data_IF_921720750416
#
_entry.id   IF_921720750416
#
_cell.length_a   1.000
_cell.length_b   1.000
_cell.length_c   1.000
_cell.angle_alpha   90.00
_cell.angle_beta   90.00
_cell.angle_gamma   90.00
#
_symmetry.space_group_name_H-M   'P 1'
#
loop_
_entity.id
_entity.type
_entity.pdbx_description
1 polymer ?
#
# COMPACT_ATOMS: atom_id res chain seq x y z
N UNK A 1 -19.79 10.18 3.63
CA UNK A 1 -19.33 9.02 3.18
C UNK A 1 -19.55 7.27 4.19
N UNK A 2 -20.84 7.15 3.10
CA UNK A 2 -21.41 5.83 3.54
C UNK A 2 -19.92 4.51 3.33
N UNK A 3 -19.52 3.45 4.53
CA UNK A 3 -19.27 2.76 4.47
C UNK A 3 -18.93 1.55 3.36
N UNK A 4 -18.17 1.01 2.45
CA UNK A 4 -18.59 -0.39 1.76
C UNK A 4 -17.94 -1.14 2.21
N UNK A 5 -18.13 -2.55 1.80
CA UNK A 5 -17.27 -3.79 2.41
C UNK A 5 -16.41 -3.87 1.38
N UNK A 6 -14.94 -3.66 1.75
CA UNK A 6 -13.77 -4.07 0.53
C UNK A 6 -13.62 -5.22 0.51
N UNK A 7 -13.40 -6.00 -0.85
CA UNK A 7 -12.97 -5.09 -1.98
C UNK A 7 -14.44 -4.53 -2.68
N UNK A 8 -14.09 -3.30 -2.76
CA UNK A 8 -15.04 -3.04 -4.09
C UNK A 8 -14.92 -3.10 -5.94
N UNK A 9 -15.80 -3.30 -6.93
CA UNK A 9 -15.28 -2.53 -7.97
C UNK A 9 -15.06 -1.01 -8.38
N UNK A 10 -14.05 -1.13 -8.95
CA UNK A 10 -13.67 0.79 -9.23
C UNK A 10 -14.35 0.88 -10.52
N UNK A 11 -14.97 2.31 -10.33
CA UNK A 11 -15.80 2.14 -11.82
C UNK A 11 -15.08 2.94 -12.59
N UNK A 12 -15.40 2.73 -14.19
CA UNK A 12 -14.70 3.78 -15.30
C UNK A 12 -14.67 5.02 -15.28
N UNK A 13 -13.55 5.88 -14.69
CA UNK A 13 -12.92 7.41 -14.59
C UNK A 13 -13.57 7.72 -13.00
N UNK A 14 -13.41 6.79 -12.26
CA UNK A 14 -13.69 6.87 -10.86
C UNK A 14 -12.69 7.26 -10.28
N UNK A 15 -11.66 8.52 -10.71
CA UNK A 15 -10.80 9.09 -9.47
C UNK A 15 -11.64 9.98 -8.68
N UNK A 16 -10.24 9.71 -7.58
CA UNK A 16 -11.21 10.69 -6.10
C UNK A 16 -9.88 11.87 -6.27
N UNK A 17 -8.72 11.30 -6.60
CA UNK A 17 -7.55 12.59 -6.98
C UNK A 17 -7.23 12.20 -7.67
N UNK A 18 -7.50 13.02 -9.17
CA UNK A 18 -7.06 12.72 -10.72
C UNK A 18 -4.97 13.40 -10.03
N UNK A 19 -3.99 13.15 -10.87
CA UNK A 19 -2.63 13.59 -11.26
C UNK A 19 -2.89 15.42 -11.44
N UNK A 20 -4.17 16.30 -12.27
CA UNK A 20 -4.54 17.36 -12.25
C UNK A 20 -4.00 18.30 -10.94
N UNK A 21 -3.55 17.55 -9.98
CA UNK A 21 -3.75 17.99 -8.96
C UNK A 21 -2.07 18.09 -8.83
N UNK A 22 -1.21 19.33 -8.83
CA UNK A 22 0.25 19.47 -8.62
C UNK A 22 0.61 18.50 -7.16
N UNK A 23 1.56 17.55 -7.81
CA UNK A 23 2.38 16.70 -7.36
C UNK A 23 3.82 17.43 -6.95
N UNK A 24 3.78 17.50 -5.55
CA UNK A 24 4.81 18.54 -4.69
C UNK A 24 5.36 17.25 -4.54
N UNK A 25 6.92 17.58 -4.74
CA UNK A 25 8.12 16.39 -4.22
C UNK A 25 9.03 17.14 -3.48
N UNK A 26 9.58 16.98 -2.38
CA UNK A 26 10.56 17.76 -1.18
C UNK A 26 11.52 16.24 -1.31
N UNK A 27 12.69 15.85 -0.58
CA UNK A 27 13.64 15.57 -0.15
C UNK A 27 12.59 14.38 1.31
N UNK A 28 12.40 13.17 1.44
CA UNK A 28 11.46 12.52 2.21
C UNK A 28 9.88 12.17 2.34
N UNK A 29 9.71 13.30 1.51
CA UNK A 29 8.29 13.74 1.20
C UNK A 29 7.93 14.62 0.12
N UNK A 30 6.24 13.46 -0.35
CA UNK A 30 5.61 13.81 -1.57
C UNK A 30 4.23 13.81 -1.06
N UNK A 31 3.67 15.05 -2.13
CA UNK A 31 1.49 15.05 -1.12
C UNK A 31 1.54 15.52 -2.81
N UNK A 32 -0.04 14.88 -2.76
CA UNK A 32 -0.78 14.87 -4.08
C UNK A 32 -2.24 14.60 -3.14
N UNK A 33 -3.01 16.13 -3.45
CA UNK A 33 -4.28 16.96 -2.93
C UNK A 33 -3.95 16.41 -1.25
N UNK A 34 -5.09 15.87 -0.54
CA UNK A 34 -4.77 15.36 0.72
C UNK A 34 -4.24 14.23 1.17
N UNK A 35 -3.06 13.68 0.27
CA UNK A 35 -2.36 12.87 0.29
C UNK A 35 -0.98 13.20 0.91
N UNK A 36 -0.63 13.08 1.27
CA UNK A 36 1.20 13.22 1.86
C UNK A 36 1.86 11.57 2.22
N UNK A 37 2.99 11.07 1.55
CA UNK A 37 3.72 10.32 1.73
C UNK A 37 4.97 10.90 2.37
N UNK A 38 5.17 10.92 3.53
CA UNK A 38 6.45 11.39 4.43
C UNK A 38 7.46 9.87 5.00
N UNK A 39 8.52 10.29 4.57
CA UNK A 39 9.54 8.86 4.56
C UNK A 39 10.83 9.05 5.39
N UNK A 40 11.84 8.90 6.63
CA UNK A 40 12.85 9.49 6.78
C UNK A 40 14.27 9.13 6.05
N UNK A 41 14.10 7.63 5.51
CA UNK A 41 14.97 7.26 4.65
C UNK A 41 14.47 6.04 3.77
N UNK A 42 15.59 6.76 2.14
CA UNK A 42 15.22 6.09 1.18
C UNK A 42 14.91 4.78 1.16
N UNK A 43 15.60 3.89 2.46
CA UNK A 43 15.59 2.26 2.24
C UNK A 43 14.70 2.07 3.21
N UNK A 44 14.04 0.55 4.05
CA UNK A 44 13.75 0.35 5.13
C UNK A 44 14.10 -1.04 5.36
N UNK A 45 14.07 -1.25 6.69
CA UNK A 45 14.31 -2.81 7.49
C UNK A 45 13.37 -3.26 6.78
N UNK A 46 13.09 -4.81 6.52
CA UNK A 46 11.93 -5.58 6.47
C UNK A 46 11.81 -6.94 6.51
N UNK A 47 11.23 -7.87 7.41
CA UNK A 47 10.65 -9.09 7.86
C UNK A 47 9.85 -9.61 6.98
N UNK A 48 10.14 -10.29 6.56
CA UNK A 48 9.02 -11.69 5.61
C UNK A 48 8.60 -12.65 6.28
N UNK A 49 7.28 -12.85 6.94
CA UNK A 49 6.64 -13.76 7.24
C UNK A 49 5.66 -14.54 5.97
N UNK A 50 5.87 -16.00 6.33
CA UNK A 50 4.72 -16.88 5.27
C UNK A 50 3.56 -17.17 6.46
N UNK A 51 1.86 -15.94 6.08
CA UNK A 51 1.08 -16.78 6.47
C UNK A 51 0.52 -17.75 6.53
N UNK A 52 -0.72 -18.52 6.55
CA UNK A 52 -1.36 -19.88 6.23
C UNK A 52 -2.06 -19.33 4.59
N UNK A 53 -2.40 -18.19 4.61
CA UNK A 53 -2.79 -18.08 3.17
C UNK A 53 -2.48 -17.09 2.50
N UNK A 54 -1.50 -15.82 2.81
CA UNK A 54 -0.78 -14.67 2.29
C UNK A 54 0.61 -14.65 2.90
N UNK A 55 1.55 -13.85 2.67
CA UNK A 55 2.75 -13.96 2.13
C UNK A 55 3.00 -12.05 2.81
N UNK A 56 3.37 -11.84 4.22
CA UNK A 56 3.22 -10.22 4.78
C UNK A 56 4.92 -10.07 4.90
N UNK A 57 4.83 -8.76 4.47
CA UNK A 57 5.99 -8.11 5.06
C UNK A 57 5.76 -7.03 6.07
N UNK A 58 6.62 -7.75 7.55
CA UNK A 58 6.40 -6.58 8.12
C UNK A 58 7.87 -5.52 8.13
N UNK A 59 7.24 -4.21 8.68
CA UNK A 59 7.82 -2.95 8.47
C UNK A 59 8.13 -2.79 10.15
N UNK A 60 9.30 -2.50 10.61
CA UNK A 60 9.42 -2.05 11.92
C UNK A 60 10.37 -0.91 11.96
N UNK A 61 10.38 0.37 12.78
CA UNK A 61 9.32 0.38 13.62
C UNK A 61 7.61 1.42 12.99
N UNK A 62 7.08 1.04 14.07
CA UNK A 62 5.45 1.30 13.88
C UNK A 62 5.29 2.66 14.23
N UNK A 63 6.52 3.74 15.18
CA UNK A 63 6.12 4.70 15.35
C UNK A 63 7.37 5.71 15.46
N UNK A 64 7.89 7.07 15.28
CA UNK A 64 8.92 7.52 15.41
C UNK A 64 10.05 6.62 14.28
N UNK A 65 10.16 7.23 12.87
CA UNK A 65 11.27 7.04 12.29
C UNK A 65 10.95 5.82 11.49
N UNK A 66 9.32 5.86 11.34
CA UNK A 66 8.66 4.70 10.38
C UNK A 66 7.74 6.19 9.36
N UNK A 67 7.58 5.29 7.87
CA UNK A 67 7.41 5.78 6.57
C UNK A 67 5.73 6.16 7.21
N UNK A 68 5.42 7.48 7.11
CA UNK A 68 3.79 7.58 7.36
C UNK A 68 2.78 8.00 5.94
N UNK A 69 1.88 7.68 5.73
CA UNK A 69 0.98 8.16 5.14
C UNK A 69 0.04 9.29 5.72
N UNK A 70 -0.24 10.45 5.22
CA UNK A 70 -0.98 11.06 5.93
C UNK A 70 -1.91 11.42 4.63
N UNK A 71 -3.58 11.51 5.81
CA UNK A 71 -4.96 11.41 4.60
C UNK A 71 -5.24 12.49 5.29
N UNK A 72 -5.69 13.93 4.51
CA UNK A 72 -6.88 14.34 5.56
C UNK A 72 -6.27 15.12 6.76
N UNK A 73 -5.09 15.23 6.66
CA UNK A 73 -4.23 15.44 8.42
C UNK A 73 -4.33 14.65 9.09
N UNK A 74 -4.51 13.18 9.10
CA UNK A 74 -4.76 11.99 9.96
C UNK A 74 -3.15 11.91 9.23
N UNK A 75 -2.08 10.88 10.55
CA UNK A 75 -1.08 10.61 10.36
C UNK A 75 -1.13 8.83 10.46
N UNK A 76 -1.12 8.02 9.59
CA UNK A 76 -0.91 6.64 9.48
C UNK A 76 0.32 5.99 9.17
N UNK A 77 1.27 5.36 10.02
CA UNK A 77 2.61 4.76 9.81
C UNK A 77 2.40 3.61 9.65
N UNK A 78 3.12 3.46 8.37
CA UNK A 78 3.44 1.91 7.59
C UNK A 78 3.66 0.89 8.34
N UNK A 79 2.85 -0.27 8.81
CA UNK A 79 3.45 -1.39 9.54
C UNK A 79 3.69 -2.91 8.70
N UNK A 80 2.69 -2.94 7.67
CA UNK A 80 3.17 -4.03 6.45
C UNK A 80 2.46 -4.16 4.90
N UNK A 81 3.24 -4.69 4.37
CA UNK A 81 2.64 -4.82 2.77
C UNK A 81 1.97 -6.37 2.82
N UNK A 82 1.02 -6.51 2.40
CA UNK A 82 0.38 -8.17 1.50
C UNK A 82 0.44 -8.03 0.36
N UNK A 83 0.31 -9.08 -0.35
CA UNK A 83 0.05 -9.46 -1.70
C UNK A 83 -0.83 -10.50 -1.96
N UNK A 84 -1.82 -9.55 -2.86
CA UNK A 84 -3.31 -10.85 -3.34
C UNK A 84 -2.83 -10.95 -4.67
N UNK A 85 -2.55 -12.22 -4.62
CA UNK A 85 -3.09 -12.70 -6.70
C UNK A 85 -4.57 -14.06 -6.63
N UNK A 86 -5.85 -13.66 -7.25
CA UNK A 86 -5.50 -12.39 -8.45
C UNK A 86 -5.51 -11.38 -7.42
N UNK A 87 -6.00 -9.91 -7.66
CA UNK A 87 -6.60 -8.60 -7.10
C UNK A 87 -7.77 -9.32 -6.14
N UNK A 88 -8.10 -8.42 -5.40
CA UNK A 88 -9.17 -8.49 -4.50
C UNK A 88 -9.94 -7.49 -5.02
N UNK A 89 -9.25 -6.18 -5.24
CA UNK A 89 -10.45 -5.06 -5.72
C UNK A 89 -10.51 -5.24 -7.43
N UNK A 90 -11.34 -4.93 -7.97
CA UNK A 90 -11.88 -4.66 -9.29
C UNK A 90 -12.09 -3.38 -10.67
N UNK A 91 -11.28 -3.37 -11.42
CA UNK A 91 -11.63 -2.04 -12.03
C UNK A 91 -12.43 -2.70 -13.50
N UNK A 92 -13.73 -1.83 -13.19
CA UNK A 92 -14.56 -2.37 -14.13
C UNK A 92 -14.99 -3.94 -14.20
N UNK A 93 -14.72 -4.27 -13.14
CA UNK A 93 -15.12 -6.04 -12.92
C UNK A 93 -13.39 -6.93 -13.25
N UNK A 94 -12.81 -6.34 -13.79
CA UNK A 94 -11.34 -7.24 -14.22
C UNK A 94 -10.81 -6.80 -13.19
N UNK A 95 -9.97 -7.98 -12.40
CA UNK A 95 -9.04 -8.08 -11.56
C UNK A 95 -7.70 -8.16 -12.75
N UNK A 96 -6.90 -7.50 -11.50
CA UNK A 96 -5.35 -7.56 -11.83
C UNK A 96 -4.62 -8.69 -11.73
N UNK A 97 -3.38 -8.81 -11.74
CA UNK A 97 -2.94 -10.05 -11.97
C UNK A 97 -2.05 -10.14 -10.64
N UNK A 98 -2.05 -8.61 -9.92
CA UNK A 98 -1.57 -8.62 -8.59
C UNK A 98 -1.82 -7.49 -7.66
N UNK A 99 -2.17 -7.40 -6.27
CA UNK A 99 -3.05 -6.63 -5.71
C UNK A 99 -1.82 -6.29 -4.36
N UNK A 100 -0.95 -5.52 -4.38
CA UNK A 100 0.23 -4.78 -3.21
C UNK A 100 -0.48 -4.12 -2.27
N UNK A 101 -0.54 -4.40 -1.08
CA UNK A 101 -2.03 -3.48 0.13
C UNK A 101 -1.14 -3.24 1.34
N UNK A 102 -0.64 -1.88 1.12
CA UNK A 102 0.41 -1.01 2.24
C UNK A 102 -0.49 -0.81 3.67
N UNK A 103 -0.28 -1.58 4.43
CA UNK A 103 -1.02 -1.10 5.90
C UNK A 103 -0.88 -0.18 6.51
N UNK A 104 -1.30 1.15 6.85
CA UNK A 104 -0.96 2.07 7.66
C UNK A 104 -1.81 2.13 9.54
N UNK A 105 -1.08 2.33 10.58
CA UNK A 105 -1.90 2.60 11.34
C UNK A 105 -1.52 3.90 12.08
N UNK A 106 -2.99 4.39 12.87
CA UNK A 106 -2.80 5.24 13.31
C UNK A 106 -3.47 5.26 14.60
N UNK A 107 -2.32 5.80 15.73
CA UNK A 107 -2.55 5.84 17.66
C UNK A 107 -4.03 6.69 18.08
N UNK A 108 -4.36 7.30 16.60
CA UNK A 108 -5.08 9.01 17.48
C UNK A 108 -6.56 8.47 16.10
N UNK A 109 -7.58 7.38 17.33
CA UNK A 109 -8.96 7.86 16.93
C UNK A 109 -9.31 6.56 15.86
N UNK A 110 -11.04 6.95 15.46
CA UNK A 110 -11.29 6.15 14.26
C UNK A 110 -11.49 6.99 13.00
N UNK A 111 -10.32 6.47 11.70
CA UNK A 111 -10.51 4.95 11.53
C UNK A 111 -9.08 5.04 12.15
N UNK A 112 -8.49 3.40 12.73
CA UNK A 112 -7.53 3.21 13.27
C UNK A 112 -6.18 3.32 12.34
N UNK A 113 -6.87 2.30 11.03
CA UNK A 113 -5.88 1.92 9.97
C UNK A 113 -6.76 2.84 8.53
N UNK A 114 -5.34 2.72 7.88
CA UNK A 114 -5.52 3.36 6.41
C UNK A 114 -4.94 1.93 5.54
N UNK A 115 -5.37 1.54 4.18
CA UNK A 115 -4.95 0.74 3.53
C UNK A 115 -4.67 1.69 1.88
N UNK A 116 -3.44 1.50 1.32
CA UNK A 116 -2.89 2.24 -0.03
C UNK A 116 -3.02 0.94 -0.80
N UNK A 117 -3.35 0.43 -2.08
CA UNK A 117 -3.34 -0.33 -2.61
C UNK A 117 -2.86 -0.17 -3.96
N UNK A 118 -1.74 -1.29 -4.57
CA UNK A 118 -1.32 -0.78 -5.78
C UNK A 118 -1.68 -1.77 -6.69
N UNK A 119 -2.32 -1.60 -8.02
CA UNK A 119 -2.51 -3.26 -8.95
C UNK A 119 -1.67 -3.31 -9.44
N UNK A 120 -1.45 -4.19 -10.09
CA UNK A 120 0.02 -4.69 -10.98
C UNK A 120 -0.70 -5.41 -12.06
N UNK A 121 -0.58 -5.13 -13.65
CA UNK A 121 -0.61 -6.40 -14.56
C UNK A 121 0.40 -7.22 -14.95
N UNK A 122 0.70 -8.35 -14.91
CA UNK A 122 1.44 -8.94 -15.49
C UNK A 122 1.63 -8.61 -17.75
N UNK A 123 2.94 -8.58 -17.95
CA UNK A 123 3.24 -8.55 -19.12
C UNK A 123 4.08 -9.34 -19.50
N UNK A 124 4.20 -10.32 -20.64
CA UNK A 124 5.00 -10.87 -21.12
C UNK A 124 6.56 -9.90 -21.90
N UNK A 125 7.80 -10.34 -22.08
CA UNK A 125 8.58 -9.29 -22.73
C UNK A 125 8.67 -7.90 -22.10
N UNK A 126 8.23 -7.54 -20.53
CA UNK A 126 8.80 -6.71 -19.85
C UNK A 126 9.85 -7.12 -18.80
N UNK A 127 11.05 -6.13 -18.39
CA UNK A 127 11.19 -6.37 -17.27
C UNK A 127 10.54 -6.80 -15.91
N UNK A 128 11.62 -7.56 -15.13
CA UNK A 128 10.38 -7.20 -13.48
C UNK A 128 10.87 -6.01 -12.95
N UNK A 129 9.32 -5.89 -12.59
CA UNK A 129 8.90 -5.05 -11.30
C UNK A 129 10.34 -4.86 -10.04
N UNK A 130 11.49 -3.46 -10.37
CA UNK A 130 12.65 -3.51 -9.87
C UNK A 130 12.10 -3.57 -7.43
N UNK A 131 11.12 -2.95 -7.22
CA UNK A 131 10.84 -3.18 -5.91
C UNK A 131 10.31 -4.60 -5.89
N UNK A 132 9.71 -5.52 -6.84
CA UNK A 132 9.27 -6.91 -6.08
C UNK A 132 10.64 -7.63 -6.76
N UNK A 133 11.47 -7.67 -7.65
CA UNK A 133 12.21 -8.48 -7.24
C UNK A 133 13.52 -8.00 -6.56
N UNK A 134 13.93 -6.92 -5.72
CA UNK A 134 14.37 -6.42 -4.54
C UNK A 134 13.82 -7.41 -3.42
N UNK A 135 12.92 -7.03 -2.93
CA UNK A 135 12.07 -8.27 -2.38
C UNK A 135 11.88 -9.09 -2.44
N UNK A 136 11.34 -9.87 -3.12
CA UNK A 136 11.94 -11.09 -3.51
C UNK A 136 12.93 -12.34 -3.54
N UNK A 137 14.15 -11.59 -4.27
CA UNK A 137 15.49 -12.25 -4.24
C UNK A 137 15.55 -12.22 -2.64
N UNK A 138 15.41 -11.94 -1.59
CA UNK A 138 16.19 -11.78 -0.40
C UNK A 138 15.41 -12.87 0.39
N UNK A 139 14.08 -13.31 0.28
CA UNK A 139 13.86 -14.51 0.83
C UNK A 139 13.42 -15.99 0.61
N UNK A 140 14.43 -17.02 1.08
CA UNK A 140 15.01 -17.91 1.29
C UNK A 140 13.48 -18.29 2.22
N UNK A 141 12.49 -19.14 1.44
CA UNK A 141 11.43 -19.78 1.91
C UNK A 141 11.74 -20.51 3.28
N UNK A 142 12.60 -20.93 3.43
CA UNK A 142 12.86 -21.52 5.05
C UNK A 142 13.52 -21.26 5.73
N UNK A 143 13.93 -19.83 5.88
CA UNK A 143 13.75 -18.91 6.82
C UNK A 143 13.48 -17.43 7.56
N UNK A 144 13.32 -17.39 8.51
CA UNK A 144 12.85 -15.98 8.78
C UNK A 144 14.36 -14.73 8.42
N UNK A 145 14.41 -14.18 7.47
CA UNK A 145 15.11 -13.37 6.77
C UNK A 145 14.85 -11.92 7.07
N UNK A 146 15.41 -10.98 7.51
CA UNK A 146 15.72 -9.40 7.46
C UNK A 146 16.09 -8.87 6.21
N UNK A 147 16.09 -8.08 5.81
CA UNK A 147 16.70 -7.00 4.16
C UNK A 147 16.58 -5.81 4.39
N UNK A 148 17.33 -5.08 4.03
CA UNK A 148 17.39 -3.88 3.39
C UNK A 148 16.41 -3.50 1.74
N UNK A 149 15.65 -3.19 1.72
CA UNK A 149 14.99 -2.69 0.52
C UNK A 149 14.54 -1.43 0.05
N UNK A 150 14.46 -0.76 -1.00
CA UNK A 150 13.75 0.48 -1.18
C UNK A 150 12.46 1.12 -0.02
N UNK A 151 12.57 1.98 -0.12
CA UNK A 151 11.24 2.78 0.17
C UNK A 151 9.94 2.17 -0.90
N UNK A 152 8.85 1.35 -0.45
CA UNK A 152 7.61 1.51 -1.35
C UNK A 152 7.14 2.53 -1.78
N UNK A 153 7.28 3.73 -0.80
CA UNK A 153 6.85 5.04 -1.55
C UNK A 153 7.63 5.15 -2.72
N UNK A 154 8.69 5.25 -2.68
CA UNK A 154 9.41 5.45 -4.24
C UNK A 154 9.38 4.38 -5.06
N UNK A 155 9.66 2.96 -4.77
CA UNK A 155 10.27 1.85 -5.69
C UNK A 155 8.68 1.08 -5.84
N UNK A 156 7.48 1.28 -5.17
CA UNK A 156 6.69 0.37 -5.18
C UNK A 156 5.20 1.00 -6.24
N UNK A 157 5.41 3.06 -5.67
CA UNK A 157 4.08 3.62 -6.40
C UNK A 157 4.27 3.46 -7.64
N UNK A 158 3.04 3.03 -9.19
CA UNK A 158 3.31 4.07 -10.15
C UNK A 158 3.85 5.37 -10.19
N UNK A 159 4.21 5.42 -11.61
CA UNK A 159 4.52 7.10 -12.03
C UNK A 159 3.20 7.74 -12.08
N UNK A 160 2.38 7.86 -12.40
CA UNK A 160 0.91 8.15 -12.17
C UNK A 160 0.40 7.77 -10.81
N UNK A 161 0.12 9.04 -9.96
CA UNK A 161 -0.20 8.87 -8.43
C UNK A 161 -1.59 9.03 -8.54
N UNK A 162 -2.38 9.02 -9.38
CA UNK A 162 -4.25 9.16 -9.12
C UNK A 162 -4.80 8.38 -8.57
N UNK A 163 -5.75 8.68 -7.93
CA UNK A 163 -5.95 7.03 -7.07
C UNK A 163 -7.62 7.71 -6.79
N UNK A 164 -8.07 6.36 -6.49
CA UNK A 164 -9.62 6.31 -5.68
C UNK A 164 -9.53 6.44 -4.17
N UNK A 165 -10.43 6.83 -3.48
CA UNK A 165 -10.21 6.90 -1.93
C UNK A 165 -11.76 6.44 -1.45
N UNK A 166 -12.12 5.43 -0.42
CA UNK A 166 -13.13 5.42 0.10
C UNK A 166 -13.20 5.03 1.46
N UNK A 167 -14.44 4.82 1.68
CA UNK A 167 -14.54 3.97 3.42
C UNK A 167 -14.71 2.69 3.42
N UNK A 168 -14.02 1.70 3.86
CA UNK A 168 -13.94 0.28 3.61
C UNK A 168 -13.70 -0.29 4.91
N UNK A 169 -13.90 -1.78 4.77
CA UNK A 169 -13.33 -2.60 5.95
C UNK A 169 -11.84 -3.27 5.86
N UNK A 170 -11.24 -4.18 6.54
CA UNK A 170 -10.35 -5.21 6.17
C UNK A 170 -11.05 -6.07 5.01
N UNK A 171 -10.29 -6.53 4.69
CA UNK A 171 -10.40 -7.46 3.39
C UNK A 171 -10.14 -9.05 3.96
N UNK A 172 -9.75 -9.63 4.99
CA UNK A 172 -9.61 -10.22 6.06
C UNK A 172 -10.32 -9.98 7.30
N UNK A 173 -10.80 -11.36 7.66
CA UNK A 173 -12.03 -11.53 9.05
C UNK A 173 -10.57 -11.07 10.24
N UNK A 174 -11.35 -10.68 11.02
CA UNK A 174 -12.82 -9.77 11.16
C UNK A 174 -13.22 -8.88 10.34
N UNK A 175 -14.56 -8.73 9.66
CA UNK A 175 -14.30 -7.87 8.65
C UNK A 175 -15.47 -6.82 9.21
N UNK A 176 -14.48 -6.09 10.13
CA UNK A 176 -14.90 -4.61 10.90
C UNK A 176 -14.65 -3.40 9.87
N UNK A 177 -16.16 -2.92 9.74
CA UNK A 177 -15.76 -1.94 9.25
C UNK A 177 -15.40 -0.29 9.29
N UNK A 178 -14.91 -0.64 9.89
CA UNK A 178 -13.87 0.88 11.33
C UNK A 178 -12.66 1.02 9.95
N UNK A 179 -12.16 1.15 8.85
CA UNK A 179 -11.09 1.21 7.83
C UNK A 179 -11.05 2.25 7.36
N UNK A 180 -9.82 2.32 6.68
CA UNK A 180 -10.06 3.52 5.49
C UNK A 180 -9.19 2.79 4.46
N UNK A 181 -9.57 2.86 3.08
CA UNK A 181 -8.68 2.30 1.96
C UNK A 181 -8.40 3.30 1.01
#
# INVERSE_FOLDING_TARGET
LESQQSPIDIGAGQLSYPVTMELTQNPGEMTLGPVAWTFPNPSINISLKAGPLTWTIDIPPTFEGSSVTTYKGTRYALESITFKSPSEHTVEGVHADLEVQLNHVSPAGQPASLVTSVMMRAKNNVPNHEFLDQVWSQFDVNSESFAFVENPYLGLFPEDKSFVAYLGSLSVPPCNPSHRI
#
